data_IF_201435497961
#
_entry.id   IF_201435497961
#
_cell.length_a   1.000
_cell.length_b   1.000
_cell.length_c   1.000
_cell.angle_alpha   90.00
_cell.angle_beta   90.00
_cell.angle_gamma   90.00
#
_symmetry.space_group_name_H-M   'P 1'
#
loop_
_entity.id
_entity.type
_entity.pdbx_description
1 polymer ?
#
# COMPACT_ATOMS: atom_id res chain seq x y z
N UNK A 1 -48.98 -12.31 4.40
CA UNK A 1 -47.21 -12.48 4.48
C UNK A 1 -46.75 -11.59 2.91
N UNK A 2 -45.64 -10.87 3.34
CA UNK A 2 -45.17 -9.87 2.43
C UNK A 2 -43.79 -10.65 2.20
N UNK A 3 -43.51 -11.45 1.53
CA UNK A 3 -42.10 -12.11 1.00
C UNK A 3 -41.61 -10.37 0.56
N UNK A 4 -40.78 -10.62 1.78
CA UNK A 4 -39.59 -9.28 1.00
C UNK A 4 -38.40 -10.17 0.65
N UNK A 5 -38.08 -10.27 -1.07
CA UNK A 5 -37.08 -10.49 -1.82
C UNK A 5 -35.95 -9.73 -1.15
N UNK A 6 -35.22 -10.35 -0.47
CA UNK A 6 -33.61 -9.92 -0.30
C UNK A 6 -32.78 -10.18 -1.45
N UNK A 7 -33.08 -8.86 -2.05
CA UNK A 7 -32.59 -8.86 -3.66
C UNK A 7 -30.40 -8.62 -3.01
N UNK A 8 -30.09 -9.55 -3.13
CA UNK A 8 -28.74 -9.54 -2.96
C UNK A 8 -28.13 -8.94 -3.87
N UNK A 9 -27.52 -7.70 -3.78
CA UNK A 9 -27.00 -6.50 -4.84
C UNK A 9 -25.71 -8.01 -5.07
N UNK A 10 -25.71 -7.94 -6.43
CA UNK A 10 -24.59 -8.69 -6.80
C UNK A 10 -23.59 -7.79 -7.14
N UNK A 11 -22.72 -7.68 -6.62
CA UNK A 11 -21.07 -6.91 -6.27
C UNK A 11 -20.42 -7.53 -7.72
N UNK A 12 -21.07 -6.32 -8.45
CA UNK A 12 -20.44 -6.64 -10.57
C UNK A 12 -18.89 -6.76 -10.23
N UNK A 13 -17.80 -6.46 -8.83
CA UNK A 13 -16.40 -5.89 -9.38
C UNK A 13 -15.69 -7.37 -8.88
N UNK A 14 -16.44 -8.98 -8.83
CA UNK A 14 -15.58 -9.80 -8.58
C UNK A 14 -14.83 -9.91 -9.54
N UNK A 15 -14.33 -9.97 -10.88
CA UNK A 15 -14.02 -9.92 -11.91
C UNK A 15 -12.82 -9.37 -12.51
N UNK A 16 -12.83 -7.80 -11.62
CA UNK A 16 -11.92 -7.00 -11.87
C UNK A 16 -10.40 -7.02 -11.65
N UNK A 17 -9.58 -6.41 -12.12
CA UNK A 17 -8.00 -6.94 -11.36
C UNK A 17 -8.69 -6.20 -9.85
N UNK A 18 -7.34 -7.12 -9.01
CA UNK A 18 -7.21 -6.40 -7.86
C UNK A 18 -6.42 -5.58 -7.10
N UNK A 19 -6.31 -4.68 -6.18
CA UNK A 19 -5.89 -3.89 -5.30
C UNK A 19 -5.85 -4.43 -4.06
N UNK A 20 -4.62 -4.90 -3.30
CA UNK A 20 -4.18 -5.00 -1.75
C UNK A 20 -4.67 -3.88 -1.18
N UNK A 21 -4.84 -3.51 -0.22
CA UNK A 21 -5.16 -1.84 0.65
C UNK A 21 -4.73 -2.26 1.62
N UNK A 22 -3.56 -1.29 2.41
CA UNK A 22 -3.15 -1.36 3.55
C UNK A 22 -2.84 0.26 4.39
N UNK A 23 -3.83 0.07 4.96
CA UNK A 23 -3.44 1.10 6.06
C UNK A 23 -2.32 1.51 6.99
N UNK A 24 -2.79 2.64 7.60
CA UNK A 24 -1.58 3.17 8.15
C UNK A 24 -1.45 2.68 9.43
N UNK A 25 -0.58 3.09 10.40
CA UNK A 25 -0.17 2.92 11.74
C UNK A 25 -1.20 3.54 12.54
N UNK A 26 -2.32 2.63 13.67
CA UNK A 26 -2.94 3.44 14.25
C UNK A 26 -4.30 3.57 14.09
N UNK A 27 -4.56 2.88 12.96
CA UNK A 27 -5.92 2.92 12.15
C UNK A 27 -6.06 1.34 11.61
N UNK A 28 -7.44 1.04 11.06
CA UNK A 28 -7.57 -0.43 10.41
C UNK A 28 -8.36 -0.30 9.16
N UNK A 29 -8.67 -1.40 8.89
CA UNK A 29 -9.22 -1.92 7.42
C UNK A 29 -10.25 -1.28 6.92
N UNK A 30 -11.52 -1.16 8.11
CA UNK A 30 -13.06 -0.36 8.15
C UNK A 30 -12.62 1.28 7.89
N UNK A 31 -11.73 1.79 8.65
CA UNK A 31 -11.22 3.48 8.82
C UNK A 31 -10.73 3.59 7.50
N UNK A 32 -9.83 2.80 6.76
CA UNK A 32 -9.26 2.71 5.72
C UNK A 32 -10.07 2.76 4.18
N UNK A 33 -10.65 1.74 4.60
CA UNK A 33 -11.91 1.49 3.34
C UNK A 33 -12.88 2.76 3.61
N UNK A 34 -13.22 3.87 4.78
CA UNK A 34 -13.91 4.94 4.23
C UNK A 34 -13.27 5.89 4.01
N UNK A 35 -11.86 6.03 4.45
CA UNK A 35 -10.37 6.73 3.81
C UNK A 35 -11.09 7.04 2.31
N UNK A 36 -10.64 6.11 1.65
CA UNK A 36 -10.45 5.37 0.19
C UNK A 36 -12.23 5.55 -0.37
N UNK A 37 -12.90 5.93 -0.06
CA UNK A 37 -14.51 5.77 -0.55
C UNK A 37 -14.67 6.85 -1.83
N UNK A 38 -13.74 7.55 -2.29
CA UNK A 38 -13.99 8.04 -3.50
C UNK A 38 -12.91 7.55 -4.43
N UNK A 39 -11.96 7.15 -4.07
CA UNK A 39 -10.83 6.78 -5.06
C UNK A 39 -11.74 5.43 -5.38
N UNK A 40 -12.40 4.84 -4.54
CA UNK A 40 -13.46 3.41 -4.42
C UNK A 40 -14.01 3.48 -5.39
N UNK A 41 -14.68 4.81 -5.78
CA UNK A 41 -15.97 4.65 -6.22
C UNK A 41 -15.57 4.91 -7.88
N UNK A 42 -14.02 5.86 -7.79
CA UNK A 42 -13.87 5.96 -9.57
C UNK A 42 -13.02 4.76 -9.92
N UNK A 43 -12.24 3.94 -9.33
CA UNK A 43 -12.07 2.42 -9.34
C UNK A 43 -12.95 1.70 -9.72
N UNK A 44 -14.09 1.87 -9.50
CA UNK A 44 -14.96 0.64 -9.22
C UNK A 44 -15.57 -0.22 -10.66
N UNK A 45 -14.88 0.52 -11.88
CA UNK A 45 -15.54 -0.01 -13.27
C UNK A 45 -13.87 -1.01 -13.90
N UNK A 46 -12.97 -0.30 -12.96
CA UNK A 46 -11.32 -1.09 -13.49
C UNK A 46 -11.06 -1.75 -12.55
N UNK A 47 -11.50 -1.45 -10.89
CA UNK A 47 -10.44 -2.39 -10.14
C UNK A 47 -11.21 -2.97 -9.15
N UNK A 48 -10.58 -4.06 -8.26
CA UNK A 48 -11.26 -4.11 -7.10
C UNK A 48 -10.43 -4.23 -6.03
N UNK A 49 -10.93 -2.74 -4.96
CA UNK A 49 -9.74 -2.54 -3.47
C UNK A 49 -10.62 -3.75 -2.78
N UNK A 50 -9.13 -4.73 -1.79
CA UNK A 50 -9.44 -5.01 -1.02
C UNK A 50 -8.81 -4.51 -0.17
N UNK A 51 -8.94 -4.61 1.08
CA UNK A 51 -8.42 -4.01 2.54
C UNK A 51 -8.01 -4.73 3.92
N UNK A 52 -6.78 -5.16 3.42
CA UNK A 52 -5.93 -5.96 4.80
C UNK A 52 -5.90 -5.32 6.19
N UNK A 53 -5.82 -6.01 7.15
CA UNK A 53 -6.04 -5.64 8.49
C UNK A 53 -4.72 -5.72 9.24
N UNK A 54 -4.23 -4.98 9.28
CA UNK A 54 -2.68 -4.85 10.11
C UNK A 54 -2.44 -5.89 11.42
N UNK A 55 -1.43 -6.73 11.48
CA UNK A 55 -1.53 -8.01 12.76
C UNK A 55 -1.29 -7.26 13.37
N UNK A 56 -0.78 -6.12 14.07
CA UNK A 56 -0.38 -5.46 15.31
C UNK A 56 -1.57 -4.74 16.00
N UNK A 57 -1.51 -5.26 17.28
CA UNK A 57 -2.45 -4.19 18.03
C UNK A 57 -1.49 -2.61 18.10
N UNK A 58 -2.19 -1.52 18.48
CA UNK A 58 -2.12 0.08 18.21
C UNK A 58 -2.87 1.14 19.21
N UNK A 59 -1.89 1.87 19.74
CA UNK A 59 -2.80 3.11 20.00
C UNK A 59 -3.74 3.64 18.48
N UNK A 60 -4.80 4.87 18.66
CA UNK A 60 -5.17 4.96 17.94
C UNK A 60 -4.06 6.13 17.03
N UNK A 61 -3.83 6.32 15.77
CA UNK A 61 -3.12 7.34 15.22
C UNK A 61 -3.64 8.96 15.33
N UNK A 62 -2.75 9.64 15.34
CA UNK A 62 -2.76 11.21 15.55
C UNK A 62 -4.02 11.92 15.44
N UNK A 63 -4.73 11.69 13.99
CA UNK A 63 -5.66 12.13 13.56
C UNK A 63 -7.01 11.11 13.35
N UNK A 64 -6.85 10.24 13.92
CA UNK A 64 -8.03 9.35 14.27
C UNK A 64 -9.08 9.02 15.39
N UNK A 65 -8.35 9.95 16.45
CA UNK A 65 -9.13 10.45 17.70
C UNK A 65 -10.55 11.31 17.43
N UNK A 66 -10.45 12.37 16.53
CA UNK A 66 -11.56 13.13 16.61
C UNK A 66 -12.63 12.64 16.00
N UNK A 67 -12.46 11.57 14.89
CA UNK A 67 -13.44 10.75 13.73
C UNK A 67 -13.97 9.26 14.16
N UNK A 68 -12.97 8.61 14.36
CA UNK A 68 -12.68 7.84 14.48
C UNK A 68 -12.31 6.73 15.79
N UNK A 69 -13.03 7.53 16.76
CA UNK A 69 -12.60 6.69 18.52
C UNK A 69 -13.15 5.88 18.98
N UNK A 70 -14.54 5.62 18.02
CA UNK A 70 -15.10 4.46 18.32
C UNK A 70 -14.92 3.07 17.12
N UNK A 71 -13.91 3.14 16.65
CA UNK A 71 -13.52 2.39 15.51
C UNK A 71 -12.76 1.46 15.85
N UNK A 72 -12.53 1.85 17.09
CA UNK A 72 -11.42 0.14 17.81
C UNK A 72 -11.56 -1.48 17.36
N UNK A 73 -10.91 -2.02 17.48
CA UNK A 73 -9.44 -1.91 17.94
C UNK A 73 -7.95 -1.31 17.04
N UNK A 74 -7.42 -0.45 17.21
CA UNK A 74 -6.46 0.10 16.23
C UNK A 74 -5.33 -1.01 15.88
N UNK A 75 -4.74 -1.03 14.49
CA UNK A 75 -3.92 -1.52 14.30
C UNK A 75 -2.67 -1.28 13.55
N UNK A 76 -1.68 -1.67 13.36
CA UNK A 76 -0.03 -1.13 12.99
C UNK A 76 0.42 -2.85 12.49
N UNK A 77 1.23 -2.24 11.07
CA UNK A 77 2.09 -3.02 10.51
C UNK A 77 3.65 -3.47 10.57
N UNK A 78 4.21 -2.45 11.73
CA UNK A 78 5.26 -2.37 12.19
C UNK A 78 5.20 -1.96 13.78
N UNK A 79 6.50 -2.11 14.24
CA UNK A 79 6.72 -1.52 15.34
C UNK A 79 6.91 0.07 15.01
N UNK A 80 6.53 1.49 16.28
CA UNK A 80 6.56 2.66 15.57
C UNK A 80 6.69 3.69 17.11
N UNK A 81 6.85 2.37 18.29
CA UNK A 81 6.97 3.70 19.44
C UNK A 81 7.78 2.42 20.05
N UNK A 82 8.48 2.77 21.40
CA UNK A 82 9.24 2.61 22.14
C UNK A 82 8.39 1.27 23.13
N UNK A 83 7.12 2.18 23.51
CA UNK A 83 6.17 0.77 24.29
C UNK A 83 5.24 0.04 23.66
N UNK A 84 5.55 -0.08 22.16
CA UNK A 84 5.16 -0.78 21.61
C UNK A 84 6.10 -2.83 21.67
N UNK A 85 5.51 -3.84 21.81
CA UNK A 85 5.84 -4.98 22.19
C UNK A 85 7.42 -5.26 21.03
N UNK A 86 8.57 -5.39 21.45
CA UNK A 86 9.69 -6.22 21.14
C UNK A 86 8.90 -7.72 19.97
N UNK A 87 9.10 -7.81 18.87
CA UNK A 87 8.80 -8.64 17.72
C UNK A 87 9.87 -9.06 17.52
N UNK A 88 10.14 -10.67 16.97
CA UNK A 88 11.48 -10.88 16.52
C UNK A 88 11.19 -10.89 14.70
N UNK A 89 11.74 -10.21 14.20
CA UNK A 89 11.79 -10.14 12.36
C UNK A 89 11.14 -11.21 11.72
N UNK A 90 11.24 -12.21 12.03
CA UNK A 90 10.52 -13.52 11.39
C UNK A 90 9.26 -13.38 11.98
N UNK A 91 9.55 -13.32 12.85
CA UNK A 91 8.01 -13.42 13.11
C UNK A 91 7.11 -12.31 12.83
N UNK A 92 7.38 -11.24 12.91
CA UNK A 92 6.55 -9.88 12.26
C UNK A 92 6.47 -9.89 10.85
N UNK A 93 7.42 -10.20 9.58
CA UNK A 93 7.47 -11.01 8.33
C UNK A 93 5.75 -12.05 8.79
N UNK A 94 5.93 -13.25 9.14
CA UNK A 94 5.04 -14.50 9.21
C UNK A 94 3.57 -13.94 9.26
N UNK A 95 3.69 -12.34 10.66
CA UNK A 95 2.48 -12.56 10.85
C UNK A 95 1.86 -11.08 9.81
N UNK A 96 2.46 -10.58 9.27
CA UNK A 96 2.25 -9.31 8.59
C UNK A 96 1.67 -10.64 7.06
N UNK A 97 2.47 -11.55 6.49
CA UNK A 97 2.19 -12.18 5.51
C UNK A 97 0.71 -13.24 5.40
N UNK A 98 0.38 -13.68 7.36
CA UNK A 98 -0.44 -14.22 7.26
C UNK A 98 -1.74 -13.21 7.47
N UNK A 99 -1.77 -12.16 7.97
CA UNK A 99 -2.41 -10.89 7.73
C UNK A 99 -2.97 -10.64 6.36
N UNK A 100 -2.01 -10.86 5.30
CA UNK A 100 -2.34 -10.34 3.87
C UNK A 100 -2.82 -11.34 3.15
N UNK A 101 -2.60 -12.70 3.51
CA UNK A 101 -3.15 -14.01 2.76
C UNK A 101 -4.49 -14.14 3.61
N UNK A 102 -4.97 -13.30 4.83
CA UNK A 102 -6.13 -13.73 5.37
C UNK A 102 -7.20 -12.58 4.41
N UNK A 103 -6.66 -11.51 4.09
CA UNK A 103 -7.26 -10.85 3.09
C UNK A 103 -7.51 -11.27 1.88
N UNK A 104 -6.64 -11.70 1.21
CA UNK A 104 -7.09 -12.28 0.06
C UNK A 104 -7.82 -13.35 -0.33
N UNK A 105 -7.75 -14.73 0.67
CA UNK A 105 -8.57 -15.51 0.74
C UNK A 105 -9.77 -15.11 1.24
N UNK A 106 -10.23 -14.31 2.20
CA UNK A 106 -11.77 -13.72 2.32
C UNK A 106 -12.12 -13.24 0.94
N UNK A 107 -11.10 -12.82 0.07
CA UNK A 107 -11.93 -11.96 -1.04
C UNK A 107 -12.29 -13.29 -2.11
N UNK A 108 -11.00 -13.91 -2.02
CA UNK A 108 -11.37 -15.39 -2.95
C UNK A 108 -12.50 -15.60 -2.37
N UNK A 109 -13.09 -16.04 -1.10
CA UNK A 109 -14.37 -16.84 -0.53
C UNK A 109 -15.28 -16.18 -0.86
N UNK A 110 -15.22 -14.66 -1.04
CA UNK A 110 -16.31 -14.09 -1.38
C UNK A 110 -16.76 -13.80 -2.78
N UNK A 111 -16.13 -14.58 -3.51
CA UNK A 111 -16.33 -14.83 -5.01
C UNK A 111 -15.03 -14.12 -6.20
N UNK A 112 -14.63 -13.60 -5.60
CA UNK A 112 -13.36 -12.40 -5.85
C UNK A 112 -12.43 -13.50 -6.85
N UNK A 113 -12.01 -12.89 -8.72
CA UNK A 113 -11.45 -13.96 -9.37
C UNK A 113 -10.61 -12.98 -10.35
N UNK A 114 -10.52 -11.88 -9.97
CA UNK A 114 -9.57 -11.12 -10.77
C UNK A 114 -8.16 -11.62 -10.02
N UNK A 115 -7.09 -10.57 -10.89
CA UNK A 115 -5.61 -11.21 -10.33
C UNK A 115 -5.84 -10.14 -9.76
N UNK A 116 -4.61 -10.54 -9.26
CA UNK A 116 -3.96 -9.72 -7.96
C UNK A 116 -2.84 -8.69 -8.63
N UNK A 117 -2.93 -7.45 -8.88
CA UNK A 117 -2.31 -6.92 -9.65
C UNK A 117 -1.56 -5.93 -8.61
N UNK A 118 -2.41 -5.30 -8.22
CA UNK A 118 -1.50 -3.85 -7.32
C UNK A 118 -1.92 -3.97 -5.92
N UNK A 119 -0.85 -2.49 -4.93
CA UNK A 119 -0.53 -2.74 -4.02
C UNK A 119 -1.13 -1.15 -4.05
N UNK A 120 -2.01 -0.73 -2.70
CA UNK A 120 -2.41 0.58 -2.19
C UNK A 120 -2.22 0.64 -0.56
N UNK A 121 -1.17 1.35 -0.27
CA UNK A 121 -0.92 2.16 0.95
C UNK A 121 -0.94 3.30 1.63
N UNK A 122 -0.83 3.20 2.89
CA UNK A 122 -0.99 5.03 3.46
C UNK A 122 -0.23 4.35 4.77
N UNK A 123 0.60 5.86 4.56
CA UNK A 123 1.21 5.96 5.51
C UNK A 123 2.49 4.60 6.00
N UNK A 124 2.58 4.20 7.32
CA UNK A 124 3.01 2.59 7.65
C UNK A 124 2.71 1.33 6.32
N UNK A 125 1.13 1.75 5.80
CA UNK A 125 0.75 0.49 4.95
C UNK A 125 1.16 0.91 3.89
N UNK A 126 1.42 2.07 3.51
CA UNK A 126 2.46 2.34 1.97
C UNK A 126 3.96 1.98 2.36
N UNK A 127 4.82 2.18 3.55
CA UNK A 127 6.25 1.38 3.21
C UNK A 127 6.02 -0.09 3.38
N UNK A 128 4.86 -0.87 3.62
CA UNK A 128 4.82 -2.05 3.18
C UNK A 128 4.67 -2.59 2.40
N UNK A 129 3.39 -1.71 1.52
CA UNK A 129 3.66 -1.75 -0.05
C UNK A 129 4.99 -1.79 -1.38
N UNK A 130 5.83 -0.67 -0.86
CA UNK A 130 6.96 -0.50 -1.72
C UNK A 130 8.37 -1.54 -1.22
N UNK A 131 7.91 -1.98 0.15
CA UNK A 131 8.67 -3.25 1.38
C UNK A 131 8.21 -4.58 0.05
N UNK A 132 7.21 -4.96 -0.12
CA UNK A 132 6.49 -5.68 -0.53
C UNK A 132 6.74 -6.48 -2.18
N UNK A 133 7.15 -4.84 -2.75
CA UNK A 133 7.54 -4.92 -4.42
C UNK A 133 8.97 -5.10 -4.11
N UNK A 134 9.69 -4.79 -3.46
CA UNK A 134 11.23 -4.63 -3.17
C UNK A 134 11.17 -6.36 -2.91
N UNK A 135 10.68 -6.78 -2.02
CA UNK A 135 10.52 -8.33 -1.50
C UNK A 135 10.89 -8.95 -3.27
N UNK A 136 9.87 -9.21 -4.18
CA UNK A 136 9.24 -9.60 -4.60
C UNK A 136 10.00 -9.35 -6.11
N UNK A 137 11.21 -8.38 -6.09
CA UNK A 137 12.12 -8.00 -7.21
C UNK A 137 13.51 -8.54 -6.17
N UNK A 138 13.35 -8.59 -4.75
CA UNK A 138 14.73 -9.47 -4.46
C UNK A 138 14.32 -11.21 -4.76
N UNK A 139 13.41 -11.34 -4.39
CA UNK A 139 13.59 -12.56 -4.34
C UNK A 139 13.26 -13.43 -6.51
N UNK A 140 12.76 -12.35 -6.95
CA UNK A 140 13.11 -12.84 -8.61
C UNK A 140 14.49 -12.49 -8.95
N UNK A 141 14.91 -12.02 -8.42
CA UNK A 141 16.58 -11.74 -8.50
C UNK A 141 16.99 -13.43 -8.16
N UNK A 142 17.21 -13.77 -7.22
CA UNK A 142 18.08 -14.03 -6.41
C UNK A 142 17.39 -15.48 -6.63
N UNK A 143 16.52 -16.14 -6.26
CA UNK A 143 15.51 -17.29 -6.15
C UNK A 143 14.90 -17.51 -7.75
N UNK A 144 14.63 -17.07 -8.70
CA UNK A 144 14.21 -17.16 -9.88
C UNK A 144 12.76 -16.46 -9.44
N UNK A 145 12.09 -16.04 -11.26
CA UNK A 145 10.54 -15.12 -11.62
C UNK A 145 9.83 -16.51 -10.79
N UNK A 146 9.84 -17.48 -10.93
CA UNK A 146 8.53 -18.61 -10.41
C UNK A 146 8.52 -18.44 -8.84
N UNK A 147 9.95 -18.16 -8.17
CA UNK A 147 10.16 -18.23 -6.73
C UNK A 147 9.66 -16.70 -6.10
N UNK A 148 9.57 -15.65 -6.59
CA UNK A 148 9.31 -14.04 -6.28
C UNK A 148 7.80 -14.65 -5.56
N UNK A 149 7.14 -15.22 -5.44
CA UNK A 149 5.91 -15.54 -4.10
C UNK A 149 4.74 -14.34 -4.73
N UNK A 150 4.86 -13.59 -5.33
CA UNK A 150 3.47 -12.63 -5.87
C UNK A 150 3.80 -12.07 -7.16
N UNK A 151 3.20 -11.34 -7.71
CA UNK A 151 3.75 -10.84 -9.40
C UNK A 151 2.47 -9.39 -9.31
N UNK A 152 2.84 -8.62 -8.17
CA UNK A 152 2.00 -7.20 -8.28
C UNK A 152 3.28 -6.43 -9.18
N UNK A 153 2.15 -5.73 -10.20
CA UNK A 153 2.45 -5.09 -11.14
C UNK A 153 3.41 -3.31 -10.66
N UNK A 154 2.51 -3.36 -10.06
CA UNK A 154 2.65 -1.83 -9.45
C UNK A 154 1.75 -1.60 -7.73
N UNK A 155 2.45 -0.39 -7.09
CA UNK A 155 1.93 0.39 -5.95
C UNK A 155 1.75 1.42 -6.00
N UNK A 156 0.59 1.80 -5.53
CA UNK A 156 0.28 3.21 -4.69
C UNK A 156 0.92 3.40 -3.60
N UNK A 157 1.72 4.52 -3.47
CA UNK A 157 2.39 5.01 -1.81
C UNK A 157 1.70 6.38 -1.64
N UNK A 158 0.67 6.00 -1.10
CA UNK A 158 0.00 7.57 -0.36
C UNK A 158 1.17 8.25 1.15
N UNK A 159 1.75 8.87 1.31
CA UNK A 159 2.30 9.19 2.53
C UNK A 159 3.24 8.54 2.62
N UNK A 160 4.00 7.42 2.15
CA UNK A 160 4.84 6.64 2.72
C UNK A 160 6.21 7.00 2.75
N UNK A 161 7.35 6.45 3.80
CA UNK A 161 7.95 6.89 4.36
C UNK A 161 9.09 5.62 4.17
N UNK A 162 10.28 5.87 3.78
CA UNK A 162 11.44 4.90 4.12
C UNK A 162 11.97 5.20 5.69
N UNK A 163 12.77 3.74 5.70
CA UNK A 163 14.09 3.41 3.93
C UNK A 163 12.97 1.82 4.03
N UNK A 164 12.80 1.25 3.01
CA UNK A 164 12.28 -0.08 3.11
C UNK A 164 12.87 -1.08 3.66
N UNK A 165 11.51 -1.43 4.05
CA UNK A 165 11.75 -2.95 5.20
C UNK A 165 11.99 -4.40 4.38
N UNK A 166 13.59 -4.87 5.06
CA UNK A 166 14.05 -6.51 4.02
C UNK A 166 12.78 -7.46 5.20
N UNK A 167 11.77 -7.54 3.98
CA UNK A 167 10.66 -8.36 4.31
C UNK A 167 11.24 -10.09 3.90
N UNK A 168 12.74 -10.18 3.59
CA UNK A 168 13.02 -11.53 3.56
C UNK A 168 14.71 -11.23 4.07
N UNK A 169 14.86 -10.95 5.06
CA UNK A 169 16.39 -10.56 5.28
C UNK A 169 17.93 -11.47 5.25
N UNK A 170 17.31 -13.06 5.06
CA UNK A 170 18.01 -13.76 4.55
C UNK A 170 18.67 -13.70 3.31
N UNK A 171 18.18 -13.05 2.30
CA UNK A 171 17.97 -12.78 0.94
C UNK A 171 18.96 -11.75 0.92
N UNK A 172 18.38 -10.70 1.60
CA UNK A 172 19.08 -9.36 1.67
C UNK A 172 18.76 -8.46 2.56
N UNK A 173 20.08 -7.73 3.41
CA UNK A 173 20.02 -7.53 4.26
C UNK A 173 21.25 -6.37 4.28
N UNK A 174 21.27 -4.88 3.88
CA UNK A 174 22.12 -3.62 3.91
C UNK A 174 22.09 -2.47 4.33
N UNK A 175 23.33 -2.01 4.91
CA UNK A 175 22.26 -1.12 5.75
C UNK A 175 21.49 0.10 5.60
N UNK A 176 21.26 0.40 4.17
CA UNK A 176 19.72 1.52 3.49
C UNK A 176 18.22 0.58 4.15
N UNK A 177 18.94 -0.57 4.13
CA UNK A 177 17.27 -1.77 4.93
C UNK A 177 17.18 -1.56 6.63
N UNK A 178 15.59 -1.80 6.98
CA UNK A 178 15.51 -1.85 8.15
C UNK A 178 14.97 -3.30 8.49
N UNK A 179 14.95 -4.19 8.95
CA UNK A 179 14.06 -5.55 9.50
C UNK A 179 13.12 -4.97 10.10
N UNK A 180 12.01 -5.92 9.77
CA UNK A 180 10.79 -6.03 10.48
C UNK A 180 10.14 -5.58 12.33
N UNK A 181 10.93 -5.71 12.56
CA UNK A 181 11.62 -5.41 14.04
C UNK A 181 11.48 -4.31 14.28
N UNK A 182 11.85 -3.24 13.48
CA UNK A 182 12.83 -1.73 14.20
C UNK A 182 11.31 -0.56 13.69
N UNK A 183 11.76 0.13 14.54
CA UNK A 183 10.88 1.35 14.35
C UNK A 183 11.15 2.67 13.68
N UNK A 184 11.93 2.01 13.02
CA UNK A 184 12.61 3.27 11.77
C UNK A 184 11.50 3.86 10.80
N UNK A 185 11.38 4.89 11.10
CA UNK A 185 10.89 6.15 10.22
C UNK A 185 11.04 7.37 9.58
N UNK A 186 12.33 7.42 9.72
CA UNK A 186 13.11 8.08 9.03
C UNK A 186 14.13 7.59 7.82
N UNK A 187 14.66 7.92 6.54
CA UNK A 187 15.09 7.48 5.83
C UNK A 187 16.63 7.37 6.19
N UNK A 188 17.95 6.96 6.35
CA UNK A 188 19.58 7.46 6.35
C UNK A 188 19.67 8.76 5.55
N UNK A 189 20.87 8.81 6.35
CA UNK A 189 21.61 10.43 5.41
C UNK A 189 21.95 9.55 4.60
N UNK A 190 22.13 10.63 3.17
CA UNK A 190 22.64 10.54 1.71
C UNK A 190 23.67 10.08 1.82
N UNK A 191 24.71 10.43 2.82
CA UNK A 191 26.19 9.85 2.49
C UNK A 191 26.17 8.55 3.11
N UNK A 192 25.63 7.62 3.82
CA UNK A 192 25.23 6.45 4.22
C UNK A 192 24.92 5.59 3.24
N UNK A 193 24.22 5.99 2.23
CA UNK A 193 23.56 5.59 0.72
C UNK A 193 24.56 5.35 -0.06
N UNK A 194 25.41 6.48 -0.38
CA UNK A 194 26.35 6.37 -1.15
C UNK A 194 26.97 5.28 -1.76
N UNK A 195 26.19 5.09 -2.83
CA UNK A 195 27.26 3.92 -3.95
C UNK A 195 26.73 2.64 -3.83
N UNK A 196 25.42 2.66 -2.51
CA UNK A 196 24.67 1.15 -2.51
C UNK A 196 23.44 1.31 -3.48
N UNK A 197 23.32 0.13 -4.25
CA UNK A 197 22.33 0.12 -5.60
C UNK A 197 21.40 -0.81 -5.19
N UNK A 198 21.90 -2.12 -4.20
CA UNK A 198 20.89 -3.20 -3.84
C UNK A 198 19.50 -2.54 -3.33
N UNK A 199 19.28 -1.54 -2.71
CA UNK A 199 18.11 -1.41 -2.03
C UNK A 199 17.05 -0.73 -3.01
N UNK A 200 17.41 -0.40 -4.03
CA UNK A 200 16.45 0.42 -5.12
C UNK A 200 15.73 -0.43 -5.74
N UNK A 201 14.40 -0.34 -5.61
CA UNK A 201 12.87 -0.58 -5.89
C UNK A 201 12.49 -0.12 -7.47
N UNK A 202 13.02 -1.14 -8.76
CA UNK A 202 12.72 -0.61 -9.74
C UNK A 202 11.41 -0.87 -10.79
N UNK A 203 10.39 -1.85 -9.49
CA UNK A 203 9.30 -2.23 -10.39
C UNK A 203 8.23 -1.19 -9.91
N UNK A 204 7.41 -0.51 -10.44
CA UNK A 204 6.43 0.57 -11.33
C UNK A 204 6.22 1.17 -9.47
N UNK A 205 6.11 2.38 -9.17
CA UNK A 205 5.56 2.85 -8.37
C UNK A 205 4.67 4.32 -8.53
N UNK A 206 3.48 4.78 -7.87
CA UNK A 206 2.73 6.01 -8.23
C UNK A 206 3.21 6.40 -6.49
N UNK A 207 4.04 7.75 -6.72
CA UNK A 207 4.26 8.54 -4.91
C UNK A 207 2.95 9.15 -5.29
N UNK A 208 2.16 9.34 -4.08
CA UNK A 208 1.25 10.91 -3.60
C UNK A 208 1.53 11.46 -2.47
N UNK A 209 2.04 12.55 -2.75
CA UNK A 209 2.28 13.61 -1.77
C UNK A 209 1.57 14.75 -2.00
N UNK A 210 1.09 14.85 -0.32
CA UNK A 210 0.73 16.15 0.10
C UNK A 210 1.58 16.80 0.42
N UNK A 211 1.16 18.68 -0.40
CA UNK A 211 2.38 19.63 -0.02
C UNK A 211 2.41 20.24 0.99
N UNK A 212 1.29 20.18 1.99
CA UNK A 212 1.23 20.32 3.70
C UNK A 212 1.75 19.57 4.45
N UNK A 213 2.11 18.22 4.13
CA UNK A 213 2.28 17.00 5.26
C UNK A 213 3.31 17.39 5.62
N UNK A 214 3.80 17.31 6.81
CA UNK A 214 4.95 17.42 7.67
C UNK A 214 6.03 16.91 7.45
N UNK A 215 5.58 15.57 7.30
CA UNK A 215 7.11 14.59 6.39
C UNK A 215 7.04 14.60 4.81
N UNK A 216 6.34 15.71 4.26
CA UNK A 216 7.03 15.66 2.74
C UNK A 216 8.16 15.46 2.70
N UNK A 217 9.22 15.65 3.27
CA UNK A 217 10.78 15.38 2.75
C UNK A 217 11.03 14.38 3.22
N UNK A 218 10.36 12.77 4.16
CA UNK A 218 10.92 11.93 4.15
C UNK A 218 10.07 10.95 2.95
N UNK A 219 9.09 11.73 2.59
CA UNK A 219 8.14 10.84 1.41
C UNK A 219 8.88 11.15 0.38
N UNK A 220 9.91 11.98 -0.40
CA UNK A 220 10.41 12.93 -1.57
C UNK A 220 11.83 12.06 -0.91
N UNK A 221 12.54 11.44 0.06
CA UNK A 221 13.21 10.68 0.29
C UNK A 221 13.11 9.09 -0.13
N UNK A 222 12.06 8.84 0.24
CA UNK A 222 11.68 7.45 -0.17
C UNK A 222 11.50 7.66 -1.65
N UNK A 223 11.14 8.50 -2.30
CA UNK A 223 11.33 8.76 -3.77
C UNK A 223 12.53 8.50 -4.22
N UNK A 224 13.41 9.21 -3.87
CA UNK A 224 14.24 9.89 -4.69
C UNK A 224 15.37 8.93 -4.25
N UNK A 225 15.38 8.73 -3.02
CA UNK A 225 16.58 7.92 -2.66
C UNK A 225 16.52 5.76 -2.41
N UNK A 226 15.17 5.10 -2.73
CA UNK A 226 15.16 4.18 -3.00
C UNK A 226 13.90 3.64 -3.87
N UNK A 227 13.82 4.28 -4.93
CA UNK A 227 13.30 3.84 -6.24
C UNK A 227 13.89 4.25 -7.76
N UNK A 228 14.52 3.20 -8.20
CA UNK A 228 15.46 3.70 -9.44
C UNK A 228 13.89 5.04 -10.18
N UNK A 229 14.99 5.94 -10.98
CA UNK A 229 14.36 6.96 -11.97
C UNK A 229 13.60 6.44 -13.25
N UNK A 230 13.06 6.80 -13.58
CA UNK A 230 12.10 6.37 -14.65
C UNK A 230 10.35 5.09 -14.60
N UNK A 231 11.18 4.44 -13.03
CA UNK A 231 10.04 3.92 -12.71
C UNK A 231 8.90 4.10 -11.63
N UNK A 232 9.21 5.33 -11.59
CA UNK A 232 8.23 6.09 -10.77
C UNK A 232 6.88 7.04 -11.29
N UNK A 233 5.73 7.59 -10.89
CA UNK A 233 5.12 8.16 -11.22
C UNK A 233 5.07 9.25 -9.74
N UNK A 234 5.15 10.44 -9.71
CA UNK A 234 4.88 11.49 -8.95
C UNK A 234 3.83 12.32 -9.16
N UNK A 235 2.70 12.53 -7.78
CA UNK A 235 1.38 12.86 -7.84
C UNK A 235 1.48 14.03 -6.53
N UNK A 236 1.93 15.32 -6.87
CA UNK A 236 1.77 15.78 -5.73
C UNK A 236 0.05 16.97 -6.02
N UNK A 237 -0.56 17.21 -4.50
CA UNK A 237 -1.75 17.99 -4.17
C UNK A 237 -1.97 18.58 -3.21
N UNK A 238 -2.57 19.85 -3.09
CA UNK A 238 -2.28 20.18 -1.65
C UNK A 238 -3.45 19.77 -0.56
N UNK A 239 -2.73 19.53 0.05
CA UNK A 239 -3.68 18.37 1.35
C UNK A 239 -2.25 17.78 2.26
N UNK A 240 -3.04 17.99 3.44
CA UNK A 240 -1.99 17.17 4.53
C UNK A 240 -1.51 15.48 4.50
N UNK A 241 -1.75 15.21 6.11
CA UNK A 241 -1.10 13.54 5.97
C UNK A 241 -2.39 12.60 5.94
N UNK A 242 -3.08 12.70 4.39
CA UNK A 242 -4.48 11.81 4.78
C UNK A 242 -4.24 11.22 3.10
N UNK A 243 -5.51 10.94 3.22
CA UNK A 243 -6.26 10.15 1.37
C UNK A 243 -6.57 11.80 0.82
N UNK A 244 -6.22 11.59 -0.75
CA UNK A 244 -7.02 12.44 -1.27
C UNK A 244 -9.07 12.20 -1.69
N UNK A 245 -8.96 13.49 -1.16
CA UNK A 245 -11.07 13.62 -0.88
C UNK A 245 -11.71 14.43 -2.22
N UNK A 246 -10.78 15.34 -2.48
CA UNK A 246 -11.39 16.34 -3.42
C UNK A 246 -11.24 15.42 -4.52
N UNK A 247 -12.70 15.65 -5.55
CA UNK A 247 -12.61 15.31 -6.50
C UNK A 247 -11.23 15.53 -7.75
N UNK A 248 -10.97 16.44 -7.91
CA UNK A 248 -10.06 16.91 -8.70
C UNK A 248 -8.66 15.81 -8.09
N UNK A 249 -8.37 15.93 -7.61
CA UNK A 249 -7.28 15.36 -6.49
C UNK A 249 -7.15 13.93 -6.79
N UNK A 250 -8.58 13.37 -6.41
CA UNK A 250 -8.82 11.65 -6.41
C UNK A 250 -8.95 11.13 -8.50
N UNK A 251 -9.29 12.17 -8.92
CA UNK A 251 -9.28 11.94 -10.40
C UNK A 251 -7.79 12.02 -10.90
N UNK A 252 -6.96 12.79 -10.64
CA UNK A 252 -6.05 12.58 -10.89
C UNK A 252 -5.09 11.57 -10.26
N UNK A 253 -5.17 10.62 -9.35
CA UNK A 253 -4.56 9.74 -8.90
C UNK A 253 -5.57 8.53 -9.75
N UNK A 254 -6.80 8.47 -10.02
CA UNK A 254 -7.16 7.76 -10.73
C UNK A 254 -6.18 7.45 -11.87
N UNK A 255 -5.99 8.40 -12.64
CA UNK A 255 -5.98 8.56 -14.46
C UNK A 255 -4.07 8.13 -14.09
N UNK A 256 -3.01 8.66 -13.09
CA UNK A 256 -2.01 7.76 -12.56
C UNK A 256 -2.10 5.86 -12.73
N UNK A 257 -3.25 5.98 -11.90
CA UNK A 257 -3.02 4.52 -11.75
C UNK A 257 -3.53 3.72 -13.08
N UNK A 258 -4.45 4.49 -13.52
CA UNK A 258 -4.80 3.72 -15.27
C UNK A 258 -3.02 4.13 -16.05
N UNK A 259 -2.33 4.91 -16.06
CA UNK A 259 -1.50 5.21 -17.05
C UNK A 259 -0.18 4.27 -16.54
N UNK A 260 0.27 3.69 -15.55
CA UNK A 260 0.60 2.47 -14.58
C UNK A 260 -0.22 1.21 -15.23
N UNK A 261 -1.02 1.22 -15.01
CA UNK A 261 -1.59 0.03 -15.71
C UNK A 261 -2.06 -0.52 -16.96
N UNK A 262 -2.16 0.74 -17.89
CA UNK A 262 -1.35 0.21 -18.82
C UNK A 262 -0.27 0.57 -19.72
N UNK A 263 0.84 0.94 -18.86
CA UNK A 263 2.51 0.78 -19.32
C UNK A 263 2.47 -1.29 -18.75
N UNK A 264 1.94 -1.41 -17.73
CA UNK A 264 2.23 -3.00 -17.06
C UNK A 264 1.10 -3.86 -17.75
N UNK A 265 0.10 -3.62 -18.72
CA UNK A 265 -0.43 -4.19 -19.69
C UNK A 265 -1.56 -4.79 -18.80
N UNK A 266 -1.92 -4.04 -17.35
CA UNK A 266 -2.92 -4.89 -16.44
C UNK A 266 -3.86 -4.15 -16.96
N UNK A 267 -4.64 -3.09 -17.76
CA UNK A 267 -5.35 -2.55 -18.31
C UNK A 267 -4.99 -2.43 -19.99
N UNK A 268 -5.84 -2.89 -20.78
CA UNK A 268 -5.85 -3.01 -22.46
C UNK A 268 -6.76 -2.18 -23.06
N UNK A 269 -7.39 -1.68 -22.18
CA UNK A 269 -8.92 -0.49 -23.33
C UNK A 269 -8.94 0.60 -22.47
N UNK A 270 -8.92 2.00 -23.18
CA UNK A 270 -8.31 2.84 -22.65
C UNK A 270 -9.79 3.61 -21.86
N UNK A 271 -9.71 4.14 -20.60
CA UNK A 271 -10.37 4.72 -19.58
C UNK A 271 -10.76 5.97 -19.66
N UNK A 272 -11.95 6.79 -19.87
CA UNK A 272 -11.85 8.50 -19.58
C UNK A 272 -12.70 8.63 -18.55
N UNK A 273 -11.95 9.30 -17.95
CA UNK A 273 -12.85 10.03 -16.72
C UNK A 273 -13.89 10.19 -16.71
N UNK A 274 -14.25 11.03 -18.16
CA UNK A 274 -15.12 11.74 -18.43
C UNK A 274 -16.18 10.54 -18.30
N UNK A 275 -16.27 9.45 -18.54
CA UNK A 275 -17.24 8.60 -18.68
C UNK A 275 -17.71 8.29 -17.46
N UNK A 276 -16.51 8.31 -16.27
CA UNK A 276 -17.10 8.10 -15.07
C UNK A 276 -18.10 8.88 -14.03
N UNK A 277 -17.77 10.04 -14.48
CA UNK A 277 -18.42 11.27 -13.44
C UNK A 277 -20.14 10.94 -14.18
#
# INVERSE_FOLDING_TARGET
MIIMQNSRVVDQTLHLPRILCLHGGGTNARIFRAQCRIVKRYLATTFRLVFAEAPFSSDAGPDVTSVYKEFSPFKRWLRSKESHPRIHPDDAVKAIDSSLQAAMDEDDRLGGRGEWVGLLGFSQGAKICASLLFRQQVRAERLGLHCAGSNWRFAVILAGRGPLVSLDHRLLMTPALVDASQASMTALPDELLRGSTEHILYLPTIHVHGTHDVGLDEHRKLLTQYCEEGTTKLLEWEGNHRVPIKTKDVLALVRNIWDVAYETGVLTKQFDVETII
#
